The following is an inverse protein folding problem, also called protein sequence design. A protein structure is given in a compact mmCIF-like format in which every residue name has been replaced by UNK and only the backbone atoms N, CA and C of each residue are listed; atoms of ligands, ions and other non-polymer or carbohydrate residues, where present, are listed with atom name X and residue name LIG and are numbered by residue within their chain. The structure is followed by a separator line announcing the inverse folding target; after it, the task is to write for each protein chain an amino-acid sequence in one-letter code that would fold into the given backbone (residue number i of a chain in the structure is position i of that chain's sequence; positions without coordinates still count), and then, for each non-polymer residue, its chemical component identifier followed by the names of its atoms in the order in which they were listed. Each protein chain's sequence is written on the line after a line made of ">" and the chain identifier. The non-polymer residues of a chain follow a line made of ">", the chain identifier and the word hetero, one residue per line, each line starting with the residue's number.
data_IF_987939837309
#
_entry.id   IF_987939837309
#
_cell.length_a   1.000
_cell.length_b   1.000
_cell.length_c   1.000
_cell.angle_alpha   90.00
_cell.angle_beta   90.00
_cell.angle_gamma   90.00
#
_symmetry.space_group_name_H-M   'P 1'
#
loop_
_entity.id
_entity.type
_entity.pdbx_description
1 polymer ?
#
# COMPACT_ATOMS: atom_id res chain seq x y z
N UNK A 1 -9.47 23.95 -0.19
CA UNK A 1 -9.86 22.51 0.35
C UNK A 1 -9.75 22.04 1.58
N UNK A 2 -10.60 21.26 2.16
CA UNK A 2 -10.43 20.19 3.56
C UNK A 2 -9.22 19.90 3.34
N UNK A 3 -8.49 19.94 4.55
CA UNK A 3 -7.04 18.98 4.57
C UNK A 3 -7.86 17.87 5.47
N UNK A 4 -6.96 16.73 5.78
CA UNK A 4 -7.36 15.58 6.85
C UNK A 4 -6.13 15.80 7.70
N UNK A 5 -6.42 16.37 9.10
CA UNK A 5 -5.19 15.93 9.67
C UNK A 5 -5.55 14.66 10.96
N UNK A 6 -4.92 14.38 11.32
CA UNK A 6 -4.32 13.39 12.22
C UNK A 6 -3.13 13.65 13.26
N UNK A 7 -2.77 13.13 14.37
CA UNK A 7 -1.58 13.44 14.89
C UNK A 7 -0.52 11.90 14.89
N UNK A 8 0.54 12.61 14.43
CA UNK A 8 1.52 11.84 14.11
C UNK A 8 2.00 12.24 12.35
N UNK A 9 0.58 12.99 11.81
CA UNK A 9 0.90 13.23 10.26
C UNK A 9 2.25 13.68 9.82
N UNK A 10 2.90 14.87 10.43
CA UNK A 10 4.23 15.37 10.25
C UNK A 10 5.26 14.67 9.90
N UNK A 11 5.03 13.68 10.70
CA UNK A 11 6.14 12.19 10.52
C UNK A 11 6.41 11.44 9.88
N UNK A 12 5.39 11.19 9.20
CA UNK A 12 4.98 10.03 7.86
C UNK A 12 4.47 10.50 6.74
N UNK A 13 4.47 11.84 6.40
CA UNK A 13 4.18 12.75 5.36
C UNK A 13 5.07 12.62 4.36
N UNK A 14 6.60 12.33 4.64
CA UNK A 14 7.50 12.05 3.54
C UNK A 14 8.13 10.71 3.87
N UNK A 15 7.63 9.92 4.89
CA UNK A 15 8.03 8.37 5.55
C UNK A 15 8.63 7.66 4.02
N UNK A 16 7.64 7.75 3.02
CA UNK A 16 7.68 6.58 2.24
C UNK A 16 8.73 7.16 0.98
N UNK A 17 9.84 8.16 1.65
CA UNK A 17 11.05 8.82 1.05
C UNK A 17 12.40 8.25 1.40
N UNK A 18 12.22 8.18 2.90
CA UNK A 18 13.26 7.86 3.71
C UNK A 18 12.75 6.27 3.69
N UNK A 19 12.19 5.42 3.18
CA UNK A 19 11.95 3.78 3.18
C UNK A 19 13.20 3.57 2.38
N UNK A 20 14.35 2.23 2.88
CA UNK A 20 15.54 2.38 2.45
C UNK A 20 15.20 1.12 0.90
N UNK A 21 15.82 1.75 0.32
CA UNK A 21 15.55 0.27 -1.14
C UNK A 21 15.98 -0.57 -0.86
N UNK A 22 15.81 -2.17 -0.55
CA UNK A 22 16.28 -3.31 -0.39
C UNK A 22 16.03 -3.88 -1.86
N UNK A 23 17.21 -5.25 -1.96
CA UNK A 23 17.44 -5.50 -2.86
C UNK A 23 16.64 -7.34 -2.84
N UNK A 24 15.62 -7.29 -4.09
CA UNK A 24 14.67 -8.44 -3.64
C UNK A 24 15.66 -9.51 -4.06
N UNK A 25 15.83 -10.26 -2.95
CA UNK A 25 16.39 -12.18 -3.34
C UNK A 25 15.87 -13.22 -3.42
N UNK A 26 16.22 -13.68 -5.15
CA UNK A 26 15.11 -14.80 -4.82
C UNK A 26 15.79 -15.84 -4.49
N UNK A 27 14.81 -16.72 -3.64
CA UNK A 27 15.42 -17.92 -3.16
C UNK A 27 14.80 -19.07 -3.82
N UNK A 28 13.59 -19.09 -3.75
CA UNK A 28 13.15 -20.17 -5.36
C UNK A 28 12.39 -19.81 -6.11
N UNK A 29 12.28 -20.77 -6.81
CA UNK A 29 10.96 -20.72 -7.48
C UNK A 29 9.99 -21.99 -7.69
N UNK A 30 8.67 -21.73 -7.96
CA UNK A 30 7.73 -22.99 -7.94
C UNK A 30 7.05 -23.26 -9.28
N UNK A 31 6.74 -24.51 -9.73
CA UNK A 31 6.08 -24.71 -10.97
C UNK A 31 4.76 -26.01 -10.73
N UNK A 32 4.58 -26.71 -11.60
CA UNK A 32 3.66 -27.77 -11.64
C UNK A 32 4.36 -28.70 -10.92
N UNK A 33 5.38 -29.21 -11.19
CA UNK A 33 6.46 -30.25 -10.44
C UNK A 33 6.88 -29.91 -9.18
N UNK A 34 6.67 -28.87 -8.89
CA UNK A 34 7.00 -28.84 -7.29
C UNK A 34 8.03 -27.18 -6.78
N UNK A 35 9.09 -26.99 -6.11
CA UNK A 35 9.89 -26.28 -5.95
C UNK A 35 11.22 -26.48 -6.28
N UNK A 36 11.94 -25.09 -6.84
CA UNK A 36 13.37 -25.28 -7.79
C UNK A 36 14.19 -23.95 -7.17
N UNK A 37 15.46 -24.75 -6.92
CA UNK A 37 16.25 -23.62 -6.94
C UNK A 37 16.68 -22.55 -7.49
N UNK A 38 16.24 -23.28 -9.03
CA UNK A 38 16.68 -22.81 -9.95
C UNK A 38 15.50 -21.51 -10.78
N UNK A 39 16.11 -20.47 -11.50
CA UNK A 39 14.32 -19.65 -11.64
C UNK A 39 13.93 -20.41 -13.52
N UNK A 40 12.84 -20.45 -13.30
CA UNK A 40 12.00 -21.02 -13.80
C UNK A 40 11.39 -19.65 -15.16
N UNK A 41 11.56 -18.12 -15.19
CA UNK A 41 11.37 -17.88 -15.90
C UNK A 41 10.59 -17.47 -15.58
N UNK A 42 9.94 -17.49 -14.74
CA UNK A 42 8.32 -17.12 -14.51
C UNK A 42 8.15 -14.94 -13.90
N UNK A 43 6.99 -14.65 -14.30
CA UNK A 43 7.44 -13.17 -13.66
C UNK A 43 6.76 -12.86 -12.37
N UNK A 44 5.94 -13.93 -12.07
CA UNK A 44 4.76 -13.89 -10.78
C UNK A 44 5.57 -13.90 -9.46
N UNK A 45 5.56 -13.19 -8.67
CA UNK A 45 6.60 -13.47 -7.30
C UNK A 45 5.60 -13.28 -5.97
N UNK A 46 6.40 -14.23 -5.36
CA UNK A 46 6.09 -14.00 -3.78
C UNK A 46 7.18 -12.98 -3.26
N UNK A 47 6.50 -12.05 -2.76
CA UNK A 47 7.73 -11.41 -1.89
C UNK A 47 7.41 -11.21 -0.12
N UNK A 48 8.06 -12.20 0.79
CA UNK A 48 8.62 -11.98 2.25
C UNK A 48 9.04 -10.99 2.57
N UNK A 49 8.82 -10.23 3.66
CA UNK A 49 9.29 -9.19 4.37
C UNK A 49 8.37 -8.03 5.09
N UNK A 50 8.70 -7.10 5.65
CA UNK A 50 7.91 -6.01 5.28
C UNK A 50 7.24 -5.33 4.23
N UNK A 51 6.46 -5.55 4.10
CA UNK A 51 5.52 -4.66 3.09
C UNK A 51 5.86 -3.35 2.37
N UNK A 52 6.00 -2.32 3.65
CA UNK A 52 6.49 -0.95 2.94
C UNK A 52 8.20 -1.04 2.15
N UNK A 53 8.83 -1.51 2.66
CA UNK A 53 10.07 -1.91 2.39
C UNK A 53 10.01 -2.39 0.66
N UNK A 54 9.33 -3.75 1.21
CA UNK A 54 8.84 -4.51 -0.70
C UNK A 54 8.38 -3.44 -1.36
N UNK A 55 7.42 -2.81 -1.24
CA UNK A 55 6.65 -1.51 -2.26
C UNK A 55 7.81 -0.47 -2.69
N UNK A 56 8.57 -0.52 -1.91
CA UNK A 56 9.75 0.68 -2.12
C UNK A 56 10.80 -0.17 -3.36
N UNK A 57 10.59 -1.07 -2.73
CA UNK A 57 12.19 -2.51 -3.89
C UNK A 57 11.40 -2.67 -5.23
N UNK A 58 10.18 -2.59 -5.02
CA UNK A 58 9.73 -2.49 -6.29
C UNK A 58 9.57 -1.82 -7.44
N UNK A 59 9.90 0.01 -6.86
CA UNK A 59 9.64 1.23 -7.60
C UNK A 59 10.90 0.84 -8.90
N UNK A 60 11.99 0.34 -8.88
CA UNK A 60 12.90 0.93 -10.07
C UNK A 60 12.57 -0.16 -10.76
N UNK A 61 11.60 -0.81 -10.70
CA UNK A 61 11.26 -1.80 -12.01
C UNK A 61 9.64 -1.76 -12.31
N UNK A 62 8.98 -1.33 -11.46
CA UNK A 62 7.37 -1.04 -11.59
C UNK A 62 6.78 -0.05 -11.82
N UNK A 63 7.62 1.25 -11.16
CA UNK A 63 6.94 2.53 -10.80
C UNK A 63 6.17 2.95 -12.22
N UNK A 64 4.92 3.41 -12.25
CA UNK A 64 4.07 3.73 -13.03
C UNK A 64 3.68 2.88 -14.14
N UNK A 65 3.72 1.51 -13.61
CA UNK A 65 3.54 0.33 -14.23
C UNK A 65 2.83 -0.50 -14.00
N UNK A 66 2.04 -0.62 -13.29
CA UNK A 66 1.07 -1.59 -12.30
C UNK A 66 -0.51 -1.22 -12.88
N UNK A 67 -0.97 -1.97 -13.30
CA UNK A 67 -2.73 -1.81 -14.29
C UNK A 67 -3.74 -1.99 -13.06
N UNK A 68 -3.21 -3.28 -11.59
CA UNK A 68 -4.13 -3.29 -11.03
C UNK A 68 -3.56 -3.75 -9.56
N UNK A 69 -3.95 -3.10 -8.74
CA UNK A 69 -3.76 -3.20 -7.33
C UNK A 69 -4.67 -3.92 -6.51
N UNK A 70 -4.90 -4.81 -5.52
CA UNK A 70 -5.54 -5.30 -4.43
C UNK A 70 -5.19 -5.14 -3.28
N UNK A 71 -5.51 -4.37 -2.39
CA UNK A 71 -5.20 -4.87 -0.99
C UNK A 71 -6.23 -4.27 -0.12
N UNK A 72 -6.01 -5.69 1.01
CA UNK A 72 -6.30 -5.88 2.24
C UNK A 72 -5.80 -5.33 3.30
N UNK A 73 -6.34 -4.00 3.71
CA UNK A 73 -5.55 -3.71 5.24
C UNK A 73 -5.88 -4.02 6.20
N UNK A 74 -5.38 -4.46 7.24
CA UNK A 74 -6.43 -4.75 8.70
C UNK A 74 -6.92 -3.46 9.15
N UNK A 75 -8.24 -4.08 9.60
CA UNK A 75 -9.62 -3.42 9.63
C UNK A 75 -9.29 -2.55 11.02
N UNK A 76 -9.32 -1.33 11.19
CA UNK A 76 -9.05 -0.14 12.24
C UNK A 76 -10.42 -1.05 13.74
N UNK A 77 -10.45 -2.24 13.67
CA UNK A 77 -11.29 -3.08 14.62
C UNK A 77 -10.90 -3.27 15.93
N UNK A 78 -10.82 -1.85 16.91
CA UNK A 78 -10.63 -1.75 18.10
C UNK A 78 -11.88 -2.06 19.17
N UNK A 79 -12.08 -2.66 20.37
CA UNK A 79 -12.78 -2.13 21.46
C UNK A 79 -12.97 -0.58 21.53
N UNK A 80 -14.47 -0.29 21.55
CA UNK A 80 -15.03 1.17 21.53
C UNK A 80 -14.75 1.76 22.86
N UNK A 81 -13.43 2.41 23.32
CA UNK A 81 -13.08 2.91 24.14
C UNK A 81 -11.53 3.58 24.56
N UNK A 82 -10.98 3.51 23.63
CA UNK A 82 -9.69 3.49 23.51
C UNK A 82 -9.29 4.79 22.24
N UNK A 83 -9.89 5.51 22.27
CA UNK A 83 -9.57 6.51 21.39
C UNK A 83 -9.06 6.84 20.21
N UNK A 84 -9.10 8.50 19.68
CA UNK A 84 -8.49 9.38 18.45
C UNK A 84 -7.08 8.33 18.16
N UNK A 85 -6.68 8.08 19.41
CA UNK A 85 -5.40 7.62 18.94
C UNK A 85 -5.20 6.10 17.81
N UNK A 86 -5.83 5.34 17.84
CA UNK A 86 -6.03 4.59 16.79
C UNK A 86 -6.06 4.53 15.62
N UNK A 87 -6.87 5.59 15.14
CA UNK A 87 -7.11 6.43 13.91
C UNK A 87 -5.89 6.65 13.19
N UNK A 88 -5.21 7.38 13.77
CA UNK A 88 -4.10 8.01 14.05
C UNK A 88 -3.17 7.05 13.49
N UNK A 89 -2.94 6.15 14.41
CA UNK A 89 -1.93 4.66 14.20
C UNK A 89 -2.14 4.15 12.67
N UNK A 90 -3.70 3.84 12.62
CA UNK A 90 -3.61 3.15 10.78
C UNK A 90 -3.20 4.30 10.10
N UNK A 91 -3.87 5.85 10.11
CA UNK A 91 -3.19 7.07 9.09
C UNK A 91 -1.82 6.59 9.21
N UNK A 92 -0.69 6.49 10.47
CA UNK A 92 0.48 6.70 10.30
C UNK A 92 1.14 5.31 9.33
N UNK A 93 0.28 4.24 9.68
CA UNK A 93 0.77 3.34 9.25
C UNK A 93 0.52 3.13 7.52
N UNK A 94 -0.45 3.01 7.00
CA UNK A 94 -1.32 3.20 5.81
C UNK A 94 -0.86 4.29 4.87
N UNK A 95 -0.48 5.37 5.66
CA UNK A 95 -0.30 6.75 4.80
C UNK A 95 1.19 6.76 3.99
N UNK A 96 2.12 6.17 4.29
CA UNK A 96 3.21 5.65 3.30
C UNK A 96 3.19 4.84 2.21
N UNK A 97 2.31 3.63 2.77
CA UNK A 97 2.25 2.89 2.22
C UNK A 97 1.13 2.67 0.98
N UNK A 98 0.24 4.00 0.58
CA UNK A 98 -0.43 4.45 -0.16
C UNK A 98 0.17 5.23 -1.04
N UNK A 99 0.99 6.04 -0.29
CA UNK A 99 2.19 6.89 -1.36
C UNK A 99 2.89 6.06 -2.19
N UNK A 100 3.52 4.82 -2.10
CA UNK A 100 4.33 3.57 -2.62
C UNK A 100 3.19 3.16 -3.55
N UNK A 101 2.29 2.35 -3.25
CA UNK A 101 1.10 2.10 -4.06
C UNK A 101 0.73 2.94 -5.42
N UNK A 102 0.44 4.17 -4.79
CA UNK A 102 -0.10 5.60 -6.02
C UNK A 102 1.26 5.39 -6.60
N UNK A 103 2.45 5.44 -6.68
CA UNK A 103 3.62 5.62 -7.63
C UNK A 103 3.88 4.34 -8.27
N UNK A 104 3.44 3.36 -8.19
CA UNK A 104 3.42 1.97 -8.78
C UNK A 104 2.41 2.07 -9.96
N UNK A 105 0.76 2.67 -9.61
CA UNK A 105 -0.17 2.55 -10.23
C UNK A 105 -0.10 3.09 -11.65
N UNK A 106 0.13 3.05 -12.56
CA UNK A 106 -0.29 3.59 -13.87
C UNK A 106 -0.98 4.35 -14.35
N UNK A 107 -1.26 5.36 -14.87
CA UNK A 107 -1.96 6.42 -14.90
C UNK A 107 -3.44 6.13 -15.22
N UNK A 108 -3.70 4.56 -16.12
CA UNK A 108 -4.60 4.08 -16.73
C UNK A 108 -5.03 2.76 -15.36
N UNK A 109 -4.24 2.80 -14.44
CA UNK A 109 -4.30 1.93 -13.70
C UNK A 109 -5.72 1.88 -12.55
N UNK A 110 -5.99 0.61 -12.14
CA UNK A 110 -6.94 0.72 -11.05
C UNK A 110 -6.35 0.31 -9.51
N UNK A 111 -6.95 0.68 -8.37
CA UNK A 111 -6.96 0.44 -6.97
C UNK A 111 -8.21 -0.04 -6.56
N UNK A 112 -8.13 -1.22 -5.92
CA UNK A 112 -9.14 -2.11 -4.79
C UNK A 112 -8.46 -2.12 -3.57
N UNK A 113 -9.66 -1.61 -2.30
CA UNK A 113 -9.15 -1.53 -1.38
C UNK A 113 -10.40 -2.65 -0.70
N UNK A 114 -10.37 -3.28 -0.23
CA UNK A 114 -11.05 -4.11 0.98
C UNK A 114 -11.29 -3.48 1.94
N UNK A 115 -12.27 -2.74 2.47
CA UNK A 115 -12.43 -2.23 3.95
C UNK A 115 -14.10 -2.79 4.54
N UNK A 116 -13.72 -2.88 5.72
CA UNK A 116 -15.02 -2.73 6.75
C UNK A 116 -15.70 -1.84 7.09
N UNK A 117 -17.34 -1.92 7.05
CA UNK A 117 -18.48 -0.89 6.58
C UNK A 117 -18.15 -0.29 8.46
N UNK A 118 -17.62 -0.41 9.29
CA UNK A 118 -17.61 -0.22 10.42
C UNK A 118 -16.86 1.35 10.54
N UNK A 119 -17.32 2.25 8.93
CA UNK A 119 -17.45 3.64 9.22
C UNK A 119 -15.83 4.50 8.57
N UNK A 120 -14.60 4.35 9.90
CA UNK A 120 -13.74 5.18 9.66
C UNK A 120 -13.08 4.96 8.54
N UNK A 121 -12.12 4.16 8.16
CA UNK A 121 -11.52 3.71 6.81
C UNK A 121 -12.32 4.04 5.60
N UNK A 122 -13.45 3.91 5.40
CA UNK A 122 -14.27 4.71 4.40
C UNK A 122 -13.96 5.88 4.47
N UNK A 123 -14.02 6.91 5.50
CA UNK A 123 -14.66 8.42 5.07
C UNK A 123 -12.32 8.92 4.64
N UNK A 124 -11.77 7.97 5.54
CA UNK A 124 -10.37 8.52 4.99
C UNK A 124 -10.27 8.60 3.86
N UNK A 125 -10.36 6.72 3.25
CA UNK A 125 -9.71 6.99 2.01
C UNK A 125 -10.87 7.46 0.58
N UNK A 126 -12.05 7.83 1.09
CA UNK A 126 -13.21 8.33 0.35
C UNK A 126 -12.40 9.82 0.03
N UNK A 127 -12.48 10.71 1.27
CA UNK A 127 -11.58 11.76 1.49
C UNK A 127 -9.97 12.36 0.54
N UNK A 128 -9.35 11.27 0.59
CA UNK A 128 -7.94 11.58 0.04
C UNK A 128 -7.69 10.58 -1.28
N UNK A 129 -9.00 10.28 -1.22
CA UNK A 129 -9.10 9.31 -2.65
C UNK A 129 -8.66 10.88 -4.03
N UNK A 130 -9.50 11.82 -3.76
CA UNK A 130 -9.08 12.99 -5.07
C UNK A 130 -7.54 13.28 -5.24
N UNK A 131 -6.49 13.34 -3.68
CA UNK A 131 -5.36 13.43 -3.66
C UNK A 131 -4.40 11.99 -3.84
N UNK A 132 -5.36 10.97 -4.01
CA UNK A 132 -3.93 9.38 -4.14
C UNK A 132 -4.34 8.94 -5.14
N UNK A 133 -5.45 9.12 -5.93
CA UNK A 133 -5.76 8.75 -7.25
C UNK A 133 -6.23 9.46 -7.83
N UNK A 134 -5.96 8.85 -9.37
CA UNK A 134 -5.86 9.69 -10.84
C UNK A 134 -7.67 10.39 -10.65
N UNK A 135 -7.99 11.42 -11.85
CA UNK A 135 -8.88 11.73 -11.97
C UNK A 135 -10.11 11.39 -12.44
N UNK A 136 -9.77 9.70 -12.64
CA UNK A 136 -11.28 9.29 -13.62
C UNK A 136 -11.18 8.37 -12.93
N UNK A 137 -10.75 8.16 -11.26
CA UNK A 137 -11.20 7.39 -10.21
C UNK A 137 -12.36 8.36 -9.29
N UNK A 138 -12.71 9.21 -9.17
CA UNK A 138 -13.32 9.87 -8.92
C UNK A 138 -14.74 10.05 -8.99
N UNK A 139 -15.22 8.89 -9.59
CA UNK A 139 -16.77 8.59 -9.91
C UNK A 139 -17.56 7.71 -8.98
#
# INVERSE_FOLDING_TARGET
>A
MPTLEWIGKSKVINHHQDVPFRVLERKYSFDENGQHNEDNGSENMIIRGDNLEALKALLPRYEGRVKCIYIDPPYNTGNEGEDLTRHDKWLCMMYPRLKLLQKLLADDGVIFISIDDTGYAKNVLRRERRKLLPPFLQK
#
